data_IF_251785477979
#
_entry.id   IF_251785477979
#
_cell.length_a   1.000
_cell.length_b   1.000
_cell.length_c   1.000
_cell.angle_alpha   90.00
_cell.angle_beta   90.00
_cell.angle_gamma   90.00
#
_symmetry.space_group_name_H-M   'P 1'
#
loop_
_entity.id
_entity.type
_entity.pdbx_description
1 polymer ?
#
# COMPACT_ATOMS: atom_id res chain seq x y z
N UNK A 1 32.76 25.56 -5.71
CA UNK A 1 32.71 26.64 -4.28
C UNK A 1 31.99 27.15 -4.30
N UNK A 2 31.07 27.62 -2.99
CA UNK A 2 30.82 28.34 -2.36
C UNK A 2 30.51 28.18 -0.78
N UNK A 3 30.61 28.38 0.07
CA UNK A 3 30.39 28.11 1.31
C UNK A 3 29.16 28.53 1.93
N UNK A 4 28.79 28.47 2.90
CA UNK A 4 27.28 28.15 4.18
C UNK A 4 27.38 27.53 4.87
N UNK A 5 28.56 27.82 5.62
CA UNK A 5 28.13 27.15 7.18
C UNK A 5 27.03 28.04 8.39
N UNK A 6 25.74 27.28 8.74
CA UNK A 6 25.48 28.41 9.71
C UNK A 6 24.74 27.11 10.68
N UNK A 7 25.73 26.80 12.02
CA UNK A 7 25.32 25.83 13.33
C UNK A 7 24.16 27.02 13.83
N UNK A 8 23.35 26.74 14.44
CA UNK A 8 22.31 27.46 15.57
C UNK A 8 21.95 26.79 16.81
N UNK A 9 22.98 26.55 17.93
CA UNK A 9 23.03 26.00 19.13
C UNK A 9 21.76 26.33 19.86
N UNK A 10 20.52 25.84 20.14
CA UNK A 10 19.45 26.58 21.03
C UNK A 10 19.67 25.66 22.38
N UNK A 11 20.17 25.75 23.56
CA UNK A 11 20.28 25.30 25.13
C UNK A 11 19.33 25.35 25.64
N UNK A 12 18.06 24.86 25.52
CA UNK A 12 16.68 24.93 26.65
C UNK A 12 17.03 24.27 28.42
N UNK A 13 17.07 24.67 28.85
CA UNK A 13 17.10 24.79 30.77
C UNK A 13 15.58 23.47 30.60
N UNK A 14 15.68 23.07 31.92
CA UNK A 14 14.57 21.64 32.59
C UNK A 14 14.15 22.71 33.51
N UNK A 15 13.08 21.60 34.12
CA UNK A 15 12.13 21.68 34.72
C UNK A 15 11.80 20.14 35.56
N UNK A 16 12.68 19.87 36.50
CA UNK A 16 12.69 19.21 37.22
C UNK A 16 11.20 19.16 38.16
N UNK A 17 10.29 18.47 37.97
CA UNK A 17 9.20 17.91 38.76
C UNK A 17 8.92 16.54 39.71
N UNK A 18 9.28 16.66 40.37
CA UNK A 18 9.00 15.91 41.80
C UNK A 18 7.56 16.26 42.16
N UNK A 19 6.66 15.18 42.15
CA UNK A 19 5.49 15.00 42.88
C UNK A 19 4.40 13.98 42.77
N UNK A 20 4.42 13.04 43.60
CA UNK A 20 3.81 11.61 43.97
C UNK A 20 2.05 11.80 43.57
N UNK A 21 1.62 10.96 42.53
CA UNK A 21 0.36 10.14 42.71
C UNK A 21 0.13 9.11 42.05
N UNK A 22 0.36 7.89 42.62
CA UNK A 22 -0.04 7.11 42.12
C UNK A 22 -1.69 6.98 41.85
N UNK A 23 -2.66 7.53 41.35
CA UNK A 23 -4.12 6.83 40.71
C UNK A 23 -3.70 5.15 40.48
N UNK A 24 -4.55 4.91 41.30
CA UNK A 24 -5.38 3.62 41.08
C UNK A 24 -5.59 3.20 38.90
N UNK A 25 -4.74 2.45 38.60
CA UNK A 25 -4.70 2.23 37.24
C UNK A 25 -6.11 1.55 37.04
N UNK A 26 -7.23 1.95 36.78
CA UNK A 26 -8.33 1.16 35.73
C UNK A 26 -7.64 0.59 34.94
N UNK A 27 -7.83 -0.81 34.63
CA UNK A 27 -7.19 -1.57 33.71
C UNK A 27 -8.25 -1.19 32.46
N UNK A 28 -7.63 -0.59 31.30
CA UNK A 28 -7.85 0.26 30.21
C UNK A 28 -8.87 -1.08 29.55
N UNK A 29 -10.19 -0.75 28.95
CA UNK A 29 -10.69 -2.32 28.56
C UNK A 29 -10.55 -2.66 27.22
N UNK A 30 -9.59 -3.05 27.07
CA UNK A 30 -8.92 -3.90 25.82
C UNK A 30 -10.21 -4.15 24.76
N UNK A 31 -10.46 -3.15 23.76
CA UNK A 31 -11.29 -2.84 23.20
C UNK A 31 -10.80 -4.28 22.23
N UNK A 32 -11.19 -5.09 22.36
CA UNK A 32 -10.80 -5.71 21.05
C UNK A 32 -11.56 -5.57 19.44
N UNK A 33 -11.07 -4.69 19.26
CA UNK A 33 -11.35 -4.47 17.67
C UNK A 33 -11.82 -5.58 16.85
N UNK A 34 -13.04 -5.67 16.34
CA UNK A 34 -12.91 -6.47 15.05
C UNK A 34 -12.26 -6.05 13.97
N UNK A 35 -11.51 -7.54 13.62
CA UNK A 35 -10.57 -7.25 12.43
C UNK A 35 -10.94 -6.64 11.89
N UNK A 36 -10.28 -5.32 10.70
CA UNK A 36 -10.60 -4.41 9.62
C UNK A 36 -11.17 -5.09 8.64
N UNK A 37 -12.33 -4.37 8.16
CA UNK A 37 -12.68 -4.78 7.24
C UNK A 37 -12.16 -4.13 5.89
N UNK A 38 -11.74 -5.33 5.23
CA UNK A 38 -10.75 -5.31 4.11
C UNK A 38 -11.25 -5.13 2.28
N UNK A 39 -11.99 -6.10 2.79
CA UNK A 39 -12.99 -6.38 1.28
C UNK A 39 -13.07 -5.86 0.47
N UNK A 40 -13.14 -4.39 0.60
CA UNK A 40 -12.68 -3.32 -1.12
C UNK A 40 -11.64 -3.02 -1.39
N UNK A 41 -10.52 -3.59 -0.46
CA UNK A 41 -9.32 -3.71 -0.71
C UNK A 41 -8.91 -4.95 -1.67
N UNK A 42 -9.54 -6.33 -1.03
CA UNK A 42 -8.86 -7.22 -1.66
C UNK A 42 -10.02 -7.43 -3.19
N UNK A 43 -10.72 -6.86 -3.70
CA UNK A 43 -11.70 -6.96 -4.67
C UNK A 43 -10.90 -5.99 -5.89
N UNK A 44 -10.03 -5.07 -5.35
CA UNK A 44 -9.33 -4.49 -5.96
C UNK A 44 -7.95 -4.80 -6.32
N UNK A 45 -7.73 -5.63 -5.93
CA UNK A 45 -6.01 -6.58 -5.80
C UNK A 45 -6.58 -7.58 -6.87
N UNK A 46 -7.63 -8.11 -7.09
CA UNK A 46 -8.12 -9.58 -7.90
C UNK A 46 -8.33 -8.18 -9.41
N UNK A 47 -9.44 -7.47 -9.17
CA UNK A 47 -10.09 -6.19 -10.32
C UNK A 47 -8.36 -6.33 -11.13
N UNK A 48 -7.17 -5.55 -10.65
CA UNK A 48 -5.97 -5.22 -10.88
C UNK A 48 -5.05 -6.28 -11.49
N UNK A 49 -4.77 -7.54 -10.83
CA UNK A 49 -3.79 -8.76 -11.00
C UNK A 49 -5.38 -9.50 -12.59
N UNK A 50 -6.25 -9.17 -12.56
CA UNK A 50 -7.21 -10.10 -13.43
C UNK A 50 -6.94 -9.14 -14.72
N UNK A 51 -6.71 -7.56 -14.78
CA UNK A 51 -6.76 -6.78 -15.73
C UNK A 51 -5.30 -7.18 -15.85
N UNK A 52 -4.28 -7.15 -15.83
CA UNK A 52 -2.94 -7.16 -15.93
C UNK A 52 -2.45 -8.19 -16.49
N UNK A 53 -2.81 -9.70 -16.07
CA UNK A 53 -2.80 -10.89 -16.59
C UNK A 53 -3.67 -11.49 -17.46
N UNK A 54 -4.84 -10.30 -18.25
CA UNK A 54 -5.57 -10.95 -19.21
C UNK A 54 -5.35 -10.15 -20.03
N UNK A 55 -4.11 -9.11 -20.28
CA UNK A 55 -3.46 -7.89 -20.83
C UNK A 55 -4.75 -6.85 -21.61
N UNK A 56 -5.55 -6.36 -20.64
CA UNK A 56 -6.52 -5.68 -20.32
C UNK A 56 -5.62 -4.39 -19.88
N UNK A 57 -4.92 -3.94 -20.52
CA UNK A 57 -3.99 -2.77 -20.14
C UNK A 57 -4.42 -1.29 -19.82
N UNK A 58 -5.68 -0.83 -20.69
CA UNK A 58 -6.46 0.23 -20.40
C UNK A 58 -7.07 -0.17 -18.98
N UNK A 59 -7.92 -0.94 -18.60
CA UNK A 59 -8.46 -1.33 -17.02
C UNK A 59 -7.47 -1.14 -16.11
N UNK A 60 -6.13 -2.15 -15.59
CA UNK A 60 -5.35 -2.04 -15.27
C UNK A 60 -4.31 -0.49 -14.94
N UNK A 61 -4.32 0.16 -15.77
CA UNK A 61 -3.89 1.12 -15.97
C UNK A 61 -4.77 2.52 -15.06
N UNK A 62 -5.94 2.45 -15.25
CA UNK A 62 -7.12 2.84 -14.51
C UNK A 62 -7.01 2.96 -12.96
N UNK A 63 -6.33 1.07 -12.76
CA UNK A 63 -6.58 1.11 -11.25
C UNK A 63 -5.43 1.11 -10.27
N UNK A 64 -4.43 1.99 -11.41
CA UNK A 64 -3.26 2.69 -10.72
C UNK A 64 -3.70 3.60 -9.32
N UNK A 65 -2.42 4.11 -8.85
CA UNK A 65 -2.44 5.10 -8.31
C UNK A 65 -2.16 6.90 -9.23
N UNK A 66 -2.65 7.82 -9.24
CA UNK A 66 -2.37 8.60 -9.02
C UNK A 66 -0.69 8.88 -9.39
N UNK A 67 -0.26 8.72 -8.24
CA UNK A 67 1.54 8.84 -8.15
C UNK A 67 1.97 7.84 -9.29
N UNK A 68 1.46 7.36 -9.88
CA UNK A 68 2.16 5.63 -10.30
C UNK A 68 1.48 5.78 -11.72
N UNK A 69 0.41 6.21 -12.39
CA UNK A 69 0.25 7.50 -13.66
C UNK A 69 0.79 8.26 -13.86
N UNK A 70 1.36 9.25 -12.80
CA UNK A 70 2.67 10.30 -13.48
C UNK A 70 4.30 9.67 -13.93
N UNK A 71 4.60 8.51 -13.09
CA UNK A 71 5.32 7.84 -13.80
C UNK A 71 5.18 7.09 -14.57
N UNK A 72 3.94 6.14 -15.27
CA UNK A 72 3.86 5.84 -15.83
C UNK A 72 3.09 6.58 -17.30
N UNK A 73 2.93 7.17 -18.45
CA UNK A 73 2.40 7.11 -19.56
C UNK A 73 1.52 5.97 -19.61
N UNK A 74 -0.20 5.96 -20.20
CA UNK A 74 -0.82 5.15 -20.35
C UNK A 74 -0.35 4.31 -21.69
N UNK A 75 -0.09 4.54 -22.30
CA UNK A 75 0.86 3.60 -23.71
C UNK A 75 1.50 2.99 -23.66
N UNK A 76 2.26 3.19 -22.46
CA UNK A 76 3.70 2.26 -22.31
C UNK A 76 3.06 1.60 -21.00
N UNK A 77 2.49 1.58 -20.47
CA UNK A 77 1.47 0.93 -19.34
C UNK A 77 0.82 -0.39 -20.31
N UNK A 78 0.14 0.53 -21.01
CA UNK A 78 -0.52 -0.16 -21.81
C UNK A 78 0.06 -1.88 -22.65
N UNK A 79 0.84 -1.22 -23.38
CA UNK A 79 1.75 -2.22 -24.33
C UNK A 79 2.57 -3.90 -23.03
N UNK A 80 2.97 -3.32 -22.12
CA UNK A 80 3.31 -3.76 -20.88
C UNK A 80 2.51 -4.61 -20.51
N UNK A 81 1.52 -4.21 -20.33
CA UNK A 81 0.55 -4.97 -19.72
C UNK A 81 0.21 -6.12 -20.56
N UNK A 82 -0.42 -5.70 -22.14
CA UNK A 82 -0.52 -6.90 -22.97
C UNK A 82 0.59 -7.98 -23.23
N UNK A 83 1.54 -7.67 -23.22
CA UNK A 83 2.73 -8.19 -22.97
C UNK A 83 2.75 -9.32 -21.76
N UNK A 84 2.67 -8.75 -21.01
CA UNK A 84 2.00 -9.77 -19.77
C UNK A 84 0.79 -10.95 -19.99
N UNK A 85 0.15 -10.88 -20.81
CA UNK A 85 -1.03 -11.00 -20.80
C UNK A 85 -1.23 -11.90 -21.84
N UNK A 86 0.00 -11.68 -23.60
CA UNK A 86 0.65 -12.90 -24.07
C UNK A 86 1.17 -13.87 -23.56
N UNK A 87 2.39 -13.79 -22.21
CA UNK A 87 3.33 -14.08 -21.81
C UNK A 87 2.64 -15.25 -20.95
N UNK A 88 1.57 -15.11 -19.73
CA UNK A 88 1.12 -15.41 -18.80
C UNK A 88 -0.44 -16.27 -19.12
N UNK A 89 -1.00 -15.49 -19.99
CA UNK A 89 -2.59 -15.59 -20.19
C UNK A 89 -3.11 -15.23 -18.72
N UNK A 90 -4.62 -15.20 -18.72
CA UNK A 90 -5.25 -14.93 -17.53
C UNK A 90 -5.01 -15.95 -16.75
N UNK A 91 -4.82 -15.32 -15.20
CA UNK A 91 -4.34 -16.02 -14.34
C UNK A 91 -5.46 -15.08 -12.44
N UNK A 92 -5.61 -16.50 -11.50
CA UNK A 92 -6.37 -15.97 -10.57
C UNK A 92 -5.51 -16.45 -9.32
N UNK A 93 -5.67 -15.88 -8.47
CA UNK A 93 -5.24 -15.46 -7.37
C UNK A 93 -5.84 -16.67 -6.04
N UNK A 94 -4.47 -17.61 -5.81
CA UNK A 94 -4.90 -18.46 -4.96
C UNK A 94 -5.40 -18.25 -3.76
N UNK A 95 -4.61 -17.49 -3.44
CA UNK A 95 -4.38 -17.26 -1.97
C UNK A 95 -4.19 -15.16 -2.14
N UNK A 96 -4.90 -14.51 -0.73
CA UNK A 96 -4.73 -13.18 -0.69
C UNK A 96 -4.48 -13.07 1.09
N UNK A 97 -3.71 -12.00 1.18
CA UNK A 97 -3.16 -11.67 2.44
C UNK A 97 -2.82 -10.71 2.46
N UNK A 98 -3.69 -9.49 3.78
CA UNK A 98 -3.27 -7.69 4.02
C UNK A 98 -2.13 -8.27 4.64
N UNK A 99 -1.26 -7.77 4.72
CA UNK A 99 -0.04 -8.09 5.47
C UNK A 99 0.00 -6.82 6.47
N UNK A 100 -0.12 -5.47 6.56
CA UNK A 100 -0.69 -4.33 7.11
C UNK A 100 -1.84 -3.76 6.24
N UNK A 101 -2.46 -2.86 7.30
CA UNK A 101 -3.97 -1.56 7.14
C UNK A 101 -3.23 -0.60 7.73
N UNK A 102 -3.35 0.65 7.19
CA UNK A 102 -3.33 1.57 8.47
C UNK A 102 -3.89 2.86 7.52
N UNK A 103 -5.13 3.15 8.02
CA UNK A 103 -5.69 4.47 7.37
C UNK A 103 -5.78 4.24 5.73
N UNK A 104 -4.86 5.26 5.14
CA UNK A 104 -5.06 4.82 3.46
C UNK A 104 -3.87 3.61 2.97
N UNK A 105 -3.55 3.53 3.76
CA UNK A 105 -2.29 2.90 2.96
C UNK A 105 -2.37 1.12 3.31
N UNK A 106 -1.84 0.44 2.79
CA UNK A 106 -1.80 -1.13 2.96
C UNK A 106 -0.72 -1.63 2.25
N UNK A 107 -0.61 -2.82 2.51
CA UNK A 107 0.43 -4.03 2.10
C UNK A 107 -0.18 -5.65 1.86
N UNK A 108 -0.20 -5.93 0.75
CA UNK A 108 -0.93 -7.17 0.26
C UNK A 108 0.29 -8.11 -0.76
N UNK A 109 0.08 -9.70 -0.03
CA UNK A 109 0.51 -10.63 -0.55
C UNK A 109 -0.62 -11.67 -1.00
N UNK A 110 -0.23 -12.38 -2.10
CA UNK A 110 -0.71 -12.98 -3.13
C UNK A 110 -0.21 -13.88 -3.99
N UNK A 111 -0.81 -15.11 -4.13
CA UNK A 111 -0.13 -15.75 -4.70
C UNK A 111 -0.74 -16.69 -5.95
N UNK A 112 -0.42 -17.40 -6.78
CA UNK A 112 -0.64 -17.44 -8.07
C UNK A 112 -0.77 -19.47 -8.30
N UNK A 113 -1.13 -20.01 -9.03
CA UNK A 113 -0.54 -21.25 -10.23
C UNK A 113 0.83 -21.23 -9.86
N UNK A 114 0.96 -20.48 -10.48
CA UNK A 114 2.40 -20.23 -10.78
C UNK A 114 3.36 -19.55 -10.20
N UNK A 115 4.19 -20.01 -9.19
CA UNK A 115 5.27 -19.09 -8.35
C UNK A 115 5.84 -17.96 -8.84
N UNK A 116 6.36 -17.82 -10.11
CA UNK A 116 6.99 -17.04 -10.60
C UNK A 116 6.14 -15.59 -10.86
N UNK A 117 4.80 -16.04 -10.11
CA UNK A 117 3.92 -14.80 -10.18
C UNK A 117 3.55 -13.99 -9.42
N UNK A 118 3.84 -14.64 -8.00
CA UNK A 118 3.35 -14.66 -7.02
C UNK A 118 4.26 -13.08 -6.62
N UNK A 119 3.17 -12.09 -5.77
CA UNK A 119 3.32 -10.99 -5.25
C UNK A 119 3.88 -10.63 -3.80
N UNK A 120 4.82 -10.01 -3.21
CA UNK A 120 5.10 -9.66 -1.59
C UNK A 120 4.81 -8.36 -1.48
N UNK A 121 4.00 -7.99 -0.21
CA UNK A 121 4.09 -6.43 0.24
C UNK A 121 3.52 -5.59 -0.83
N UNK A 122 2.99 -5.86 -1.75
CA UNK A 122 2.45 -4.76 -2.58
C UNK A 122 1.88 -3.49 -2.22
N UNK A 123 2.28 -2.51 -2.27
CA UNK A 123 2.28 -1.19 -1.90
C UNK A 123 0.29 -1.17 -2.51
N UNK A 124 -0.38 -0.73 -1.65
CA UNK A 124 -1.85 -0.07 -1.96
C UNK A 124 -1.97 1.56 -1.21
N UNK A 125 -2.97 1.98 -1.93
CA UNK A 125 -3.25 3.29 -1.61
C UNK A 125 -4.55 3.86 -1.26
N UNK A 126 -5.37 4.31 -0.78
CA UNK A 126 -6.86 4.66 -1.01
C UNK A 126 -6.76 6.03 -1.28
N UNK A 127 -7.23 6.34 -2.50
CA UNK A 127 -7.57 7.42 -3.22
C UNK A 127 -9.07 7.84 -3.53
N UNK A 128 -9.47 8.88 -2.66
CA UNK A 128 -11.09 9.16 -2.96
C UNK A 128 -12.12 7.76 -2.35
N UNK A 129 -11.77 7.37 -1.50
CA UNK A 129 -12.05 5.92 -0.98
C UNK A 129 -11.74 4.56 -2.00
N UNK A 130 -11.49 4.84 -2.80
CA UNK A 130 -11.06 3.85 -4.11
C UNK A 130 -9.60 3.18 -3.17
N UNK A 131 -9.18 1.91 -3.29
CA UNK A 131 -8.01 1.43 -3.84
C UNK A 131 -7.45 1.43 -4.81
N UNK A 132 -5.99 1.62 -4.94
CA UNK A 132 -5.13 1.46 -6.09
C UNK A 132 -3.85 0.99 -5.79
N UNK A 133 -3.53 0.06 -6.67
CA UNK A 133 -2.05 -0.04 -6.69
C UNK A 133 -1.15 1.17 -6.93
N UNK A 134 -0.04 0.91 -5.76
CA UNK A 134 0.68 2.26 -5.64
C UNK A 134 2.41 2.17 -6.04
N UNK A 135 2.32 0.49 -7.02
CA UNK A 135 3.23 -0.21 -7.52
C UNK A 135 3.85 0.26 -8.99
N UNK A 136 4.82 0.92 -8.96
CA UNK A 136 5.09 2.05 -9.95
C UNK A 136 6.98 2.00 -9.84
#
# INVERSE_FOLDING_TARGET
MAIGLLAAVLTGCGSTGSGTTLAPETPAAISSSAPPDNSALEQQVRAYSTAFLAGNGDVAYDLLSQRCKERNTRPNFVMLVQQAGKLYGPQEIRSLKVDQAAGDLARVTYTYDKAELDQRGEPWVRESGVWRIDDC
#
